data_IF_547551819928
#
_entry.id   IF_547551819928
#
_cell.length_a   1.000
_cell.length_b   1.000
_cell.length_c   1.000
_cell.angle_alpha   90.00
_cell.angle_beta   90.00
_cell.angle_gamma   90.00
#
_symmetry.space_group_name_H-M   'P 1'
#
loop_
_entity.id
_entity.type
_entity.pdbx_description
1 polymer ?
#
# COMPACT_ATOMS: atom_id res chain seq x y z
N UNK A 1 -20.23 -4.73 -14.00
CA UNK A 1 -19.78 -3.10 -14.38
C UNK A 1 -18.65 -3.27 -14.06
N UNK A 2 -17.99 -2.38 -15.01
CA UNK A 2 -16.64 -2.07 -15.01
C UNK A 2 -16.02 -1.06 -13.72
N UNK A 3 -14.58 -1.82 -12.95
CA UNK A 3 -14.10 -1.31 -11.75
C UNK A 3 -14.32 0.24 -11.77
N UNK A 4 -14.09 0.64 -12.95
CA UNK A 4 -13.89 2.30 -12.87
C UNK A 4 -15.38 2.66 -12.88
N UNK A 5 -16.27 2.40 -13.52
CA UNK A 5 -17.40 2.91 -13.33
C UNK A 5 -18.02 2.69 -12.01
N UNK A 6 -17.62 1.11 -11.75
CA UNK A 6 -18.19 1.09 -10.17
C UNK A 6 -17.36 1.91 -9.22
N UNK A 7 -16.36 2.53 -9.46
CA UNK A 7 -15.44 3.47 -8.35
C UNK A 7 -16.34 4.63 -8.01
N UNK A 8 -17.16 5.11 -9.59
CA UNK A 8 -17.77 6.40 -9.79
C UNK A 8 -18.99 6.51 -8.95
N UNK A 9 -19.98 5.20 -9.62
CA UNK A 9 -21.04 4.66 -9.30
C UNK A 9 -21.69 3.92 -8.48
N UNK A 10 -20.73 3.80 -7.60
CA UNK A 10 -21.08 2.41 -6.21
C UNK A 10 -22.35 3.06 -5.51
N UNK A 11 -23.39 2.33 -5.40
CA UNK A 11 -24.44 3.55 -4.54
C UNK A 11 -24.25 3.05 -2.74
N UNK A 12 -24.21 3.98 -2.47
CA UNK A 12 -24.09 4.43 -1.03
C UNK A 12 -26.15 4.06 -0.20
N UNK A 13 -25.83 3.20 0.34
CA UNK A 13 -27.30 2.52 1.01
C UNK A 13 -28.16 3.64 2.02
N UNK A 14 -27.04 4.46 2.66
CA UNK A 14 -27.79 5.38 3.60
C UNK A 14 -27.49 6.73 2.66
N UNK A 15 -29.06 7.39 2.40
CA UNK A 15 -29.39 8.32 1.36
C UNK A 15 -28.97 10.12 2.92
N UNK A 16 -28.31 11.03 2.28
CA UNK A 16 -28.30 12.03 2.91
C UNK A 16 -29.78 12.49 2.92
N UNK A 17 -29.72 13.42 3.92
CA UNK A 17 -31.43 13.68 4.09
C UNK A 17 -31.94 14.81 2.95
N UNK A 18 -31.37 15.38 2.31
CA UNK A 18 -31.34 16.32 0.86
C UNK A 18 -30.66 15.38 -0.49
N UNK A 19 -30.51 14.16 -0.84
CA UNK A 19 -30.53 13.26 -1.63
C UNK A 19 -29.05 13.80 -2.26
N UNK A 20 -28.10 14.15 -1.87
CA UNK A 20 -26.92 14.92 -2.26
C UNK A 20 -26.22 13.89 -3.22
N UNK A 21 -25.92 13.78 -4.49
CA UNK A 21 -24.85 13.17 -5.59
C UNK A 21 -23.59 13.17 -4.50
N UNK A 22 -23.02 13.34 -3.82
CA UNK A 22 -21.70 13.13 -3.68
C UNK A 22 -22.24 13.04 -2.09
N UNK A 23 -21.50 11.97 -1.38
CA UNK A 23 -21.54 12.13 0.19
C UNK A 23 -21.34 12.80 1.05
N UNK A 24 -22.07 13.73 1.59
CA UNK A 24 -21.65 14.32 2.63
C UNK A 24 -20.82 14.66 3.53
N UNK A 25 -19.94 15.73 4.39
CA UNK A 25 -18.59 15.03 5.37
C UNK A 25 -19.47 15.35 6.48
N UNK A 26 -19.77 14.14 6.93
CA UNK A 26 -20.59 14.55 8.61
C UNK A 26 -19.40 14.35 9.25
N UNK A 27 -19.01 16.19 9.90
CA UNK A 27 -17.91 16.97 10.68
C UNK A 27 -18.47 16.27 12.06
N UNK A 28 -19.28 15.37 12.89
CA UNK A 28 -19.54 15.03 13.94
C UNK A 28 -19.21 14.23 15.01
N UNK A 29 -19.18 14.10 15.96
CA UNK A 29 -18.59 13.18 17.23
C UNK A 29 -19.13 11.86 17.76
N UNK A 30 -20.50 12.48 17.46
CA UNK A 30 -22.04 11.18 18.30
C UNK A 30 -22.98 12.04 17.48
N UNK A 31 -24.31 10.61 17.35
CA UNK A 31 -25.54 10.85 17.03
C UNK A 31 -26.37 11.07 17.96
N UNK A 32 -27.34 11.50 17.64
CA UNK A 32 -28.51 11.36 18.41
C UNK A 32 -29.48 9.93 18.24
N UNK A 33 -29.98 9.87 19.56
CA UNK A 33 -31.08 8.56 19.52
C UNK A 33 -32.49 8.85 19.40
N UNK A 34 -33.63 8.45 18.94
CA UNK A 34 -34.87 8.30 19.16
C UNK A 34 -35.42 8.38 20.84
N UNK A 35 -34.68 7.21 21.17
CA UNK A 35 -34.85 6.57 22.20
C UNK A 35 -34.00 5.71 23.04
N UNK A 36 -33.97 5.32 24.45
CA UNK A 36 -32.96 4.70 24.94
C UNK A 36 -32.66 3.30 24.28
N UNK A 37 -33.61 2.57 23.82
CA UNK A 37 -33.65 1.70 23.27
C UNK A 37 -32.87 1.20 22.01
N UNK A 38 -33.22 2.24 21.18
CA UNK A 38 -32.72 2.39 19.56
C UNK A 38 -31.22 2.98 19.90
N UNK A 39 -30.85 3.01 21.21
CA UNK A 39 -29.36 3.56 21.50
C UNK A 39 -29.11 2.61 21.63
N UNK A 40 -29.14 1.30 22.90
CA UNK A 40 -28.89 0.01 23.26
C UNK A 40 -28.73 -0.74 21.78
N UNK A 41 -29.43 -0.62 21.34
CA UNK A 41 -29.44 -1.50 19.78
C UNK A 41 -28.56 -1.27 19.21
N UNK A 42 -28.25 -0.11 18.95
CA UNK A 42 -27.52 0.76 18.09
C UNK A 42 -25.35 -0.13 18.79
N UNK A 43 -25.22 0.41 19.92
CA UNK A 43 -24.08 0.06 20.77
C UNK A 43 -23.95 -1.43 21.03
N UNK A 44 -25.18 -1.92 20.74
CA UNK A 44 -25.02 -3.41 20.78
C UNK A 44 -24.93 -4.18 19.08
N UNK A 45 -24.73 -3.21 17.94
CA UNK A 45 -24.39 -3.89 16.67
C UNK A 45 -25.92 -4.45 16.28
N UNK A 46 -27.27 -4.62 17.22
CA UNK A 46 -28.54 -4.66 16.56
C UNK A 46 -28.93 -4.50 15.56
N UNK A 47 -28.55 -3.01 15.20
CA UNK A 47 -29.24 -2.29 14.05
C UNK A 47 -27.83 -1.50 13.38
N UNK A 48 -27.98 -1.34 12.50
CA UNK A 48 -26.93 -0.40 11.66
C UNK A 48 -27.35 0.88 11.83
N UNK A 49 -26.44 1.42 12.62
CA UNK A 49 -26.47 2.82 12.96
C UNK A 49 -25.36 3.70 13.83
N UNK A 50 -24.97 4.48 13.34
CA UNK A 50 -23.67 5.37 13.69
C UNK A 50 -23.76 5.66 15.02
N UNK A 51 -22.60 5.51 15.97
CA UNK A 51 -23.05 5.76 17.35
C UNK A 51 -21.63 6.54 17.67
N UNK A 52 -20.38 6.53 17.03
CA UNK A 52 -19.48 7.33 17.11
C UNK A 52 -18.66 7.58 16.38
N UNK A 53 -17.83 8.44 16.03
CA UNK A 53 -17.41 8.89 14.71
C UNK A 53 -15.98 7.52 14.59
N UNK A 54 -15.19 7.78 15.93
CA UNK A 54 -14.22 6.68 15.45
C UNK A 54 -14.02 5.48 15.40
N UNK A 55 -15.55 5.21 15.65
CA UNK A 55 -15.87 3.70 15.25
C UNK A 55 -16.60 3.68 13.78
N UNK A 56 -17.51 4.36 13.39
CA UNK A 56 -18.46 4.42 12.39
C UNK A 56 -18.84 5.71 12.06
N UNK A 57 -18.49 6.76 10.81
CA UNK A 57 -19.03 7.59 10.47
C UNK A 57 -19.51 7.71 9.40
N UNK A 58 -20.78 8.12 8.61
CA UNK A 58 -21.48 7.69 7.06
C UNK A 58 -20.49 8.12 6.33
N UNK A 59 -19.31 9.65 5.77
CA UNK A 59 -18.86 9.84 5.07
C UNK A 59 -17.19 8.51 4.92
N UNK A 60 -17.22 8.41 6.24
CA UNK A 60 -16.02 6.69 6.33
C UNK A 60 -16.56 5.78 6.02
N UNK A 61 -17.47 5.37 6.38
CA UNK A 61 -18.37 3.85 5.21
C UNK A 61 -18.73 3.97 4.42
N UNK A 62 -18.85 5.11 3.78
CA UNK A 62 -18.96 5.60 2.21
C UNK A 62 -17.84 5.22 2.04
N UNK A 63 -16.45 5.28 2.06
CA UNK A 63 -15.19 5.18 1.33
C UNK A 63 -15.12 3.59 1.22
N UNK A 64 -15.57 2.71 2.55
CA UNK A 64 -15.03 1.81 2.87
C UNK A 64 -15.94 0.43 1.95
N UNK A 65 -17.29 1.11 1.89
CA UNK A 65 -18.47 0.30 0.96
C UNK A 65 -17.73 0.10 -0.44
N UNK A 66 -17.19 1.71 -0.98
CA UNK A 66 -16.68 1.31 -2.58
C UNK A 66 -15.72 0.89 -2.36
N UNK A 67 -14.49 0.31 -1.50
CA UNK A 67 -13.65 -0.34 -1.58
C UNK A 67 -14.02 -1.59 -1.70
N UNK A 68 -15.36 -1.85 -0.50
CA UNK A 68 -15.56 -3.53 -0.36
C UNK A 68 -16.04 -3.93 -2.01
N UNK A 69 -17.04 -3.07 -2.61
CA UNK A 69 -17.41 -2.88 -4.07
C UNK A 69 -16.43 -3.87 -4.93
N UNK A 70 -15.28 -2.76 -4.79
CA UNK A 70 -14.22 -2.84 -5.88
C UNK A 70 -13.46 -4.19 -6.02
N UNK A 71 -12.87 -4.81 -4.76
CA UNK A 71 -12.16 -5.28 -4.32
C UNK A 71 -13.26 -6.69 -4.21
N UNK A 72 -14.54 -6.91 -3.86
CA UNK A 72 -15.43 -8.40 -3.10
C UNK A 72 -15.21 -8.60 -1.90
N UNK A 73 -14.50 -7.76 -1.12
CA UNK A 73 -13.82 -7.88 0.15
C UNK A 73 -15.19 -8.08 0.91
N UNK A 74 -15.06 -8.93 2.20
CA UNK A 74 -16.23 -8.91 3.59
C UNK A 74 -15.98 -8.01 4.15
N UNK A 75 -15.03 -7.49 4.63
CA UNK A 75 -14.94 -6.18 5.50
C UNK A 75 -13.65 -5.41 4.98
N UNK A 76 -14.12 -3.72 4.91
CA UNK A 76 -12.86 -2.83 4.82
C UNK A 76 -12.86 -2.25 5.83
N UNK A 77 -11.86 -1.44 6.50
CA UNK A 77 -11.78 -0.78 7.46
C UNK A 77 -10.31 0.26 7.22
N UNK A 78 -11.16 1.63 6.89
CA UNK A 78 -10.40 2.98 6.48
C UNK A 78 -9.29 3.37 8.21
N UNK A 79 -8.14 3.36 8.42
CA UNK A 79 -7.44 3.77 9.36
C UNK A 79 -7.11 5.29 8.80
N UNK A 80 -6.42 6.00 9.95
CA UNK A 80 -5.41 7.31 9.47
C UNK A 80 -4.09 6.93 8.65
N UNK A 81 -3.49 6.03 8.63
CA UNK A 81 -2.37 5.59 7.43
C UNK A 81 -2.19 4.29 6.96
N UNK A 82 -1.13 4.24 6.55
CA UNK A 82 -0.59 3.12 5.76
C UNK A 82 -0.12 2.48 7.18
N UNK A 83 0.66 2.57 8.15
CA UNK A 83 1.41 2.02 8.89
C UNK A 83 0.34 1.82 10.48
N UNK A 84 -0.69 2.46 10.01
CA UNK A 84 -1.96 2.24 10.97
C UNK A 84 -2.57 0.50 10.21
N UNK A 85 -2.83 0.83 8.89
CA UNK A 85 -3.31 -0.46 8.65
C UNK A 85 -2.73 -1.54 8.68
N UNK A 86 -0.92 -1.80 8.63
CA UNK A 86 -0.01 -2.59 8.82
C UNK A 86 -0.11 -3.32 9.96
N UNK A 87 0.28 -2.00 10.89
CA UNK A 87 -0.08 -2.50 12.29
C UNK A 87 -1.46 -3.15 13.18
N UNK A 88 -2.32 -2.20 12.89
CA UNK A 88 -3.35 -2.99 13.69
C UNK A 88 -3.69 -4.39 12.85
N UNK A 89 -3.92 -4.86 11.47
CA UNK A 89 -3.35 -5.89 10.72
C UNK A 89 -2.29 -7.01 11.71
N UNK A 90 -1.43 -6.69 12.14
CA UNK A 90 -0.23 -7.30 12.36
C UNK A 90 -0.73 -7.83 13.97
N UNK A 91 -1.21 -6.35 14.51
CA UNK A 91 -1.70 -7.02 16.41
C UNK A 91 -3.51 -8.11 16.20
N UNK A 92 -3.07 -7.81 15.29
CA UNK A 92 -4.90 -9.14 15.19
C UNK A 92 -4.75 -10.31 15.02
N UNK A 93 -3.40 -10.68 14.57
CA UNK A 93 -3.13 -11.89 14.27
C UNK A 93 -1.58 -12.42 15.26
N UNK A 94 -0.69 -11.34 15.55
CA UNK A 94 0.38 -12.15 16.43
C UNK A 94 0.41 -12.28 17.66
N UNK A 95 0.65 -13.21 18.64
CA UNK A 95 0.96 -13.41 19.93
C UNK A 95 2.41 -13.42 20.47
N UNK A 96 2.67 -13.24 21.83
CA UNK A 96 3.71 -13.71 22.29
C UNK A 96 4.11 -15.22 22.32
N UNK A 97 5.38 -14.98 22.16
CA UNK A 97 6.40 -16.78 21.60
C UNK A 97 5.75 -16.92 20.32
N UNK A 98 5.06 -16.22 19.41
CA UNK A 98 4.54 -16.28 17.65
C UNK A 98 5.75 -15.65 16.80
N UNK A 99 6.11 -16.07 15.98
CA UNK A 99 6.57 -16.05 14.46
C UNK A 99 5.58 -15.34 13.47
N UNK A 100 6.29 -14.36 12.86
CA UNK A 100 5.76 -13.77 11.46
C UNK A 100 6.74 -14.36 10.24
N UNK A 101 6.81 -14.43 9.54
CA UNK A 101 7.67 -14.89 8.16
C UNK A 101 7.28 -14.02 7.28
N UNK A 102 8.37 -13.37 6.94
CA UNK A 102 8.54 -11.80 5.92
C UNK A 102 10.00 -11.93 5.14
N UNK A 103 10.05 -10.96 4.11
CA UNK A 103 11.11 -10.67 3.47
C UNK A 103 11.97 -9.58 4.28
N UNK A 104 13.31 -9.47 3.87
CA UNK A 104 14.28 -8.60 4.20
C UNK A 104 14.01 -7.11 3.51
N UNK A 105 13.61 -7.21 2.29
CA UNK A 105 13.18 -6.50 1.54
C UNK A 105 11.72 -5.97 1.77
N UNK A 106 11.77 -4.65 2.92
CA UNK A 106 10.41 -4.28 3.14
C UNK A 106 10.27 -3.17 3.39
N UNK A 107 9.28 -2.49 3.35
CA UNK A 107 9.40 -1.07 3.71
C UNK A 107 10.08 -0.41 4.92
N UNK A 108 10.78 0.42 5.12
CA UNK A 108 11.89 0.54 6.14
C UNK A 108 10.93 0.77 7.33
N UNK A 109 10.08 1.19 7.73
CA UNK A 109 9.09 1.84 9.38
C UNK A 109 8.27 -0.20 9.16
N UNK A 110 8.24 -0.89 8.26
CA UNK A 110 7.18 -2.25 8.24
C UNK A 110 8.74 -3.40 8.71
N UNK A 111 9.69 -3.23 8.37
CA UNK A 111 11.38 -3.75 8.55
C UNK A 111 11.28 -3.62 10.42
N UNK A 112 11.08 -2.17 10.48
CA UNK A 112 11.40 -2.07 12.37
C UNK A 112 10.28 -2.07 12.81
N UNK A 113 8.81 -2.18 12.36
CA UNK A 113 7.49 -2.62 13.34
C UNK A 113 7.89 -4.54 13.89
N UNK A 114 8.62 -4.81 12.64
CA UNK A 114 8.75 -6.24 12.75
C UNK A 114 9.88 -6.61 13.74
N UNK A 115 10.93 -6.23 13.49
CA UNK A 115 12.37 -6.61 13.46
C UNK A 115 12.53 -5.95 15.15
N UNK A 116 11.82 -4.78 15.59
CA UNK A 116 11.77 -3.77 16.80
C UNK A 116 10.85 -3.56 17.59
N UNK A 117 10.03 -3.52 16.89
CA UNK A 117 8.49 -3.06 17.84
C UNK A 117 8.23 -4.20 18.29
N UNK A 118 7.54 -5.35 17.37
CA UNK A 118 6.48 -6.42 17.59
C UNK A 118 8.07 -7.55 18.43
N UNK A 119 9.38 -7.55 18.45
CA UNK A 119 9.79 -8.13 19.16
C UNK A 119 9.96 -7.91 20.13
N UNK A 120 10.16 -6.77 20.66
CA UNK A 120 9.79 -6.41 22.54
C UNK A 120 8.45 -6.99 23.05
N UNK A 121 7.59 -7.53 22.49
CA UNK A 121 6.44 -7.61 22.81
C UNK A 121 6.52 -9.41 22.59
N UNK A 122 7.79 -9.75 22.32
CA UNK A 122 8.23 -11.51 22.27
C UNK A 122 7.23 -12.03 21.20
N UNK A 123 7.07 -11.38 19.83
CA UNK A 123 7.05 -12.04 18.36
C UNK A 123 8.50 -11.66 17.27
N UNK A 124 8.63 -13.18 16.95
CA UNK A 124 9.73 -13.67 16.20
C UNK A 124 9.51 -12.70 14.95
N UNK A 125 10.04 -11.88 14.16
CA UNK A 125 9.96 -12.18 12.80
C UNK A 125 11.13 -12.94 11.92
N UNK A 126 10.97 -13.80 11.27
CA UNK A 126 11.10 -14.94 10.29
C UNK A 126 12.10 -13.93 9.29
N UNK A 127 12.90 -13.24 8.83
CA UNK A 127 13.27 -12.68 7.85
C UNK A 127 13.83 -14.18 6.41
N UNK A 128 13.17 -13.99 5.47
CA UNK A 128 13.93 -14.63 4.48
C UNK A 128 13.63 -14.13 2.64
N UNK A 129 14.08 -14.79 1.74
CA UNK A 129 13.65 -14.57 0.72
C UNK A 129 12.62 -15.01 -0.12
N UNK A 130 11.78 -14.32 -0.24
CA UNK A 130 10.27 -14.78 -0.38
C UNK A 130 10.16 -15.23 -1.80
N UNK A 131 11.24 -14.77 -2.50
CA UNK A 131 11.39 -15.57 -3.86
C UNK A 131 11.79 -17.21 -4.05
N UNK A 132 12.10 -17.90 -2.82
CA UNK A 132 12.47 -19.31 -2.82
C UNK A 132 11.43 -19.57 -1.64
N UNK A 133 10.52 -19.84 -2.58
CA UNK A 133 9.28 -20.53 -2.22
C UNK A 133 9.30 -21.66 -1.12
N UNK A 134 10.46 -22.80 -1.30
CA UNK A 134 10.68 -23.68 -0.18
C UNK A 134 11.37 -23.18 0.92
N UNK A 135 12.23 -22.66 0.98
CA UNK A 135 12.99 -21.62 2.00
C UNK A 135 11.50 -21.21 2.96
N UNK A 136 10.93 -20.37 2.21
CA UNK A 136 9.64 -19.92 3.05
C UNK A 136 9.01 -21.01 3.96
N UNK A 137 7.99 -21.99 3.17
CA UNK A 137 8.32 -23.67 3.71
C UNK A 137 8.75 -23.91 4.93
N UNK A 138 10.54 -24.06 4.74
CA UNK A 138 11.28 -24.65 5.48
C UNK A 138 11.03 -23.84 6.87
N UNK A 139 10.50 -22.72 7.06
CA UNK A 139 10.59 -21.21 8.18
C UNK A 139 8.91 -21.90 8.89
N UNK A 140 8.20 -22.25 8.29
CA UNK A 140 6.93 -22.50 8.50
C UNK A 140 6.98 -23.43 10.09
N UNK A 141 6.24 -23.49 11.40
CA UNK A 141 6.08 -24.11 12.22
C UNK A 141 4.73 -23.98 13.14
N UNK A 142 4.62 -24.64 14.33
CA UNK A 142 3.51 -24.97 14.84
C UNK A 142 2.86 -22.85 15.58
N UNK A 143 4.14 -22.44 15.86
CA UNK A 143 4.05 -20.83 16.38
C UNK A 143 4.23 -19.76 15.20
N UNK A 144 4.09 -20.20 14.02
CA UNK A 144 3.75 -19.33 12.72
C UNK A 144 2.47 -18.76 12.88
N UNK A 145 2.10 -17.37 12.86
CA UNK A 145 0.76 -16.81 13.19
C UNK A 145 0.63 -16.65 11.79
N UNK A 146 1.39 -15.80 10.77
CA UNK A 146 1.23 -15.19 9.44
C UNK A 146 2.20 -15.26 8.74
N UNK A 147 2.00 -14.82 7.37
CA UNK A 147 3.53 -14.43 6.11
C UNK A 147 2.37 -13.14 5.88
N UNK A 148 3.67 -12.11 6.05
CA UNK A 148 3.41 -11.04 5.75
C UNK A 148 4.61 -10.39 4.67
N UNK A 149 3.88 -9.92 3.25
CA UNK A 149 4.61 -9.41 2.25
C UNK A 149 4.22 -8.70 1.53
N UNK A 150 5.25 -7.59 0.77
CA UNK A 150 5.03 -6.51 0.20
C UNK A 150 4.45 -7.50 -1.98
N UNK A 151 3.84 -6.89 -2.60
CA UNK A 151 3.68 -7.82 -3.52
C UNK A 151 4.52 -7.48 -4.73
N UNK A 152 5.33 -6.05 -4.68
CA UNK A 152 6.50 -5.38 -5.16
C UNK A 152 7.09 -4.88 -4.04
N UNK A 153 8.56 -4.84 -4.19
CA UNK A 153 9.51 -4.23 -2.69
C UNK A 153 9.75 -2.75 -2.88
N UNK A 154 9.71 -1.96 -2.05
CA UNK A 154 10.38 -0.49 -2.52
C UNK A 154 11.79 -0.40 -1.33
N UNK A 155 12.86 0.05 -2.42
CA UNK A 155 12.81 0.67 -3.78
C UNK A 155 13.31 -0.61 -4.49
N UNK A 156 13.51 -1.88 -4.27
CA UNK A 156 14.23 -2.85 -5.36
C UNK A 156 13.25 -3.36 -6.29
N UNK A 157 11.73 -3.53 -6.19
CA UNK A 157 11.24 -3.14 -7.51
C UNK A 157 11.27 -5.00 -7.44
N UNK A 158 11.45 -5.71 -6.57
CA UNK A 158 10.92 -7.31 -6.93
C UNK A 158 9.82 -7.91 -6.82
N UNK A 159 9.20 -8.82 -7.43
CA UNK A 159 8.68 -9.28 -7.22
C UNK A 159 7.93 -10.61 -7.25
N UNK A 160 7.01 -10.85 -5.88
CA UNK A 160 7.32 -12.47 -5.53
C UNK A 160 5.96 -13.31 -6.13
N UNK A 161 6.36 -14.45 -5.98
CA UNK A 161 4.89 -15.52 -6.49
C UNK A 161 4.16 -15.79 -5.42
N UNK A 162 2.96 -14.41 -5.28
CA UNK A 162 2.03 -14.68 -4.42
C UNK A 162 1.03 -15.95 -4.47
N UNK A 163 0.98 -16.33 -5.50
CA UNK A 163 0.15 -17.58 -5.84
C UNK A 163 0.51 -18.71 -5.04
N UNK A 164 2.09 -19.03 -5.36
CA UNK A 164 2.67 -20.18 -5.07
C UNK A 164 3.09 -20.03 -2.99
N UNK A 165 3.26 -18.61 -2.90
CA UNK A 165 3.27 -18.33 -1.73
C UNK A 165 1.74 -18.25 -0.65
N UNK A 166 1.06 -17.93 -1.19
CA UNK A 166 -0.42 -18.52 -0.40
C UNK A 166 -1.12 -19.58 -0.49
N UNK A 167 -0.63 -20.31 -1.31
CA UNK A 167 -0.72 -21.95 -1.58
C UNK A 167 -0.05 -22.75 -0.66
N UNK A 168 1.08 -22.55 -0.21
CA UNK A 168 1.75 -22.98 0.89
C UNK A 168 1.46 -22.74 2.12
N UNK A 169 1.02 -21.03 2.16
CA UNK A 169 0.52 -20.75 3.49
C UNK A 169 -1.01 -21.54 4.14
N UNK A 170 -1.43 -21.79 2.89
CA UNK A 170 -2.92 -21.97 3.35
C UNK A 170 -2.94 -23.64 3.85
N UNK A 171 -2.07 -24.55 3.11
CA UNK A 171 -1.92 -25.67 3.49
C UNK A 171 -1.25 -25.81 4.95
N UNK A 172 -0.79 -25.28 5.88
CA UNK A 172 -0.61 -24.95 6.64
C UNK A 172 -1.65 -24.23 7.66
N UNK A 173 -2.69 -23.97 6.92
CA UNK A 173 -3.79 -22.86 7.69
C UNK A 173 -3.09 -21.33 8.28
N UNK A 174 -1.94 -20.79 7.43
CA UNK A 174 -2.14 -19.63 7.91
C UNK A 174 -2.10 -18.61 7.24
N UNK A 175 -2.43 -17.36 7.91
CA UNK A 175 -2.98 -16.10 6.75
C UNK A 175 -1.98 -15.65 6.04
N UNK A 176 -2.47 -15.27 4.96
CA UNK A 176 -0.95 -14.34 4.21
C UNK A 176 -1.74 -13.15 4.10
N UNK A 177 -1.09 -12.29 4.59
CA UNK A 177 -1.40 -10.74 4.67
C UNK A 177 -0.70 -9.79 3.55
N UNK A 178 -1.01 -8.80 2.73
CA UNK A 178 -0.02 -8.40 1.77
C UNK A 178 -0.56 -7.16 1.44
N UNK A 179 1.14 -6.24 1.61
CA UNK A 179 0.85 -4.75 1.37
C UNK A 179 0.84 -4.88 -0.23
N UNK A 180 -0.14 -4.35 -0.95
CA UNK A 180 -0.19 -4.51 -2.09
C UNK A 180 -0.51 -2.25 -2.30
N UNK A 181 0.35 -1.64 -1.42
CA UNK A 181 0.28 -0.44 -1.85
C UNK A 181 0.65 0.58 -3.45
N UNK A 182 1.71 -0.61 -3.94
CA UNK A 182 2.84 -0.47 -4.77
C UNK A 182 1.37 -0.60 -6.51
N UNK A 183 0.59 -1.58 -5.87
CA UNK A 183 -0.59 -2.05 -7.24
C UNK A 183 -1.58 -1.71 -7.00
N UNK A 184 -2.18 -0.78 -7.35
CA UNK A 184 -3.89 -0.41 -6.91
C UNK A 184 -5.07 -1.84 -7.18
N UNK A 185 -5.62 -1.73 -6.03
CA UNK A 185 -6.69 -3.41 -6.09
C UNK A 185 -7.59 -3.29 -7.05
N UNK A 186 -7.39 -2.06 -8.37
CA UNK A 186 -8.10 -1.80 -9.13
C UNK A 186 -7.80 -2.69 -10.51
N UNK A 187 -6.34 -3.22 -10.09
CA UNK A 187 -5.79 -3.38 -11.67
C UNK A 187 -5.71 -5.27 -11.38
N UNK A 188 -5.78 -5.57 -10.04
CA UNK A 188 -5.83 -7.37 -9.96
C UNK A 188 -7.10 -7.52 -8.99
N UNK A 189 -6.67 -8.65 -8.82
CA UNK A 189 -7.71 -9.58 -7.51
C UNK A 189 -7.16 -9.94 -6.02
N UNK A 190 -6.28 -9.54 -5.83
CA UNK A 190 -6.04 -9.95 -4.57
C UNK A 190 -6.78 -11.20 -4.00
N UNK A 191 -8.16 -11.03 -4.06
CA UNK A 191 -8.52 -12.45 -3.33
C UNK A 191 -8.07 -13.73 -4.44
N UNK A 192 -8.16 -13.23 -6.04
CA UNK A 192 -7.75 -14.31 -7.08
C UNK A 192 -6.52 -15.06 -6.48
N UNK A 193 -5.83 -14.27 -6.21
CA UNK A 193 -4.26 -14.62 -5.68
C UNK A 193 -4.24 -15.39 -4.32
N UNK A 194 -5.21 -15.74 -3.66
CA UNK A 194 -5.08 -16.15 -2.14
C UNK A 194 -4.83 -15.15 -0.95
N UNK A 195 -4.91 -14.21 -1.35
CA UNK A 195 -4.35 -13.04 -0.40
C UNK A 195 -5.48 -12.73 0.79
N UNK A 196 -5.30 -13.43 1.87
CA UNK A 196 -6.60 -13.26 3.27
C UNK A 196 -6.79 -11.83 3.26
N UNK A 197 -5.75 -10.81 3.81
CA UNK A 197 -5.46 -9.24 4.22
C UNK A 197 -5.12 -8.84 3.19
N UNK A 198 -5.26 -7.51 2.59
CA UNK A 198 -4.69 -6.77 2.05
C UNK A 198 -4.89 -5.60 3.06
N UNK A 199 -3.15 -5.27 3.05
CA UNK A 199 -3.32 -3.70 3.28
C UNK A 199 -2.62 -2.99 2.43
N UNK A 200 -3.53 -1.37 2.37
CA UNK A 200 -3.56 -0.58 1.31
C UNK A 200 -2.57 1.27 2.23
N UNK A 201 -1.31 1.70 1.91
CA UNK A 201 -1.18 2.95 2.20
C UNK A 201 -2.20 4.10 1.22
N UNK A 202 -3.59 3.85 1.56
CA UNK A 202 -4.52 4.64 0.94
C UNK A 202 -3.74 6.31 0.54
N UNK A 203 -2.81 6.54 1.27
CA UNK A 203 -1.98 8.06 0.78
C UNK A 203 -1.22 7.86 -0.53
N UNK A 204 -1.42 6.93 -0.69
CA UNK A 204 -0.24 6.87 -2.19
C UNK A 204 -1.50 7.21 -3.60
N UNK A 205 -1.66 6.05 -4.11
CA UNK A 205 -2.48 6.19 -5.00
C UNK A 205 -4.28 6.77 -4.89
N UNK A 206 -4.78 6.60 -4.15
CA UNK A 206 -6.25 6.55 -3.70
C UNK A 206 -5.98 7.90 -3.23
N UNK A 207 -5.09 8.45 -2.56
CA UNK A 207 -5.15 10.19 -1.92
C UNK A 207 -4.94 11.13 -3.47
N UNK A 208 -4.72 10.73 -4.49
CA UNK A 208 -4.67 11.46 -6.06
C UNK A 208 -3.99 12.78 -5.60
N UNK A 209 -2.93 12.92 -4.37
CA UNK A 209 -2.56 14.37 -5.00
C UNK A 209 -1.39 14.40 -3.23
N UNK A 210 -1.02 13.42 -2.79
CA UNK A 210 -0.40 13.80 -1.46
C UNK A 210 -1.22 14.77 -0.45
N UNK A 211 -2.35 14.76 -0.51
CA UNK A 211 -3.51 15.91 0.21
C UNK A 211 -3.78 15.27 1.94
N UNK A 212 -3.90 13.73 1.48
CA UNK A 212 -4.37 13.07 2.58
C UNK A 212 -3.73 11.78 3.17
N UNK A 213 -3.16 11.45 4.59
CA UNK A 213 -2.76 10.43 4.48
C UNK A 213 -3.90 8.92 5.36
N UNK A 214 -3.70 8.09 4.72
CA UNK A 214 -4.69 7.22 5.07
C UNK A 214 -4.08 5.38 4.70
N UNK A 215 -5.14 4.89 5.44
CA UNK A 215 -4.64 3.20 5.36
C UNK A 215 -5.90 2.37 5.17
N UNK A 216 -6.21 1.39 4.38
CA UNK A 216 -6.91 0.75 4.29
C UNK A 216 -6.69 -1.11 4.90
N UNK A 217 -7.42 -1.71 5.18
CA UNK A 217 -7.46 -2.63 5.61
C UNK A 217 -8.39 -3.49 4.93
N UNK A 218 -7.93 -4.56 3.83
CA UNK A 218 -8.89 -5.28 3.27
C UNK A 218 -9.42 -6.64 3.47
N UNK A 219 -10.55 -7.21 4.41
CA UNK A 219 -10.30 -8.44 4.72
C UNK A 219 -11.33 -9.45 3.87
N UNK A 220 -10.88 -10.41 2.98
CA UNK A 220 -11.57 -11.36 2.41
C UNK A 220 -12.60 -12.22 3.15
N UNK A 221 -12.41 -12.50 4.45
CA UNK A 221 -13.58 -13.44 5.08
C UNK A 221 -12.83 -14.71 5.23
N UNK A 222 -11.61 -14.69 4.87
CA UNK A 222 -10.93 -16.54 4.72
C UNK A 222 -10.22 -16.61 6.16
N UNK A 223 -10.14 -15.61 7.02
CA UNK A 223 -10.03 -16.05 8.70
C UNK A 223 -11.16 -15.08 9.53
N UNK A 224 -12.41 -15.85 9.98
CA UNK A 224 -13.47 -14.81 10.63
C UNK A 224 -12.62 -14.02 11.50
N UNK A 225 -11.88 -14.90 12.68
CA UNK A 225 -11.30 -14.61 14.07
C UNK A 225 -10.52 -13.10 13.39
N UNK A 226 -9.82 -13.39 12.61
CA UNK A 226 -9.07 -12.04 12.64
C UNK A 226 -9.62 -10.64 12.44
N UNK A 227 -10.85 -11.27 11.51
CA UNK A 227 -11.44 -9.61 10.64
C UNK A 227 -12.74 -9.58 12.13
N UNK A 228 -12.92 -10.09 12.74
CA UNK A 228 -13.48 -9.64 14.07
C UNK A 228 -12.48 -8.92 15.04
N UNK A 229 -11.39 -9.02 15.27
CA UNK A 229 -10.40 -8.73 15.82
C UNK A 229 -9.73 -7.41 15.66
N UNK A 230 -9.83 -7.30 14.07
CA UNK A 230 -9.74 -5.59 13.12
C UNK A 230 -10.73 -5.00 13.80
N UNK A 231 -11.93 -5.36 13.80
CA UNK A 231 -13.21 -4.54 14.13
C UNK A 231 -13.34 -4.19 15.21
N UNK A 232 -13.53 -5.38 16.28
CA UNK A 232 -14.20 -5.07 17.76
C UNK A 232 -12.93 -5.11 18.72
N UNK A 233 -11.92 -4.93 18.38
CA UNK A 233 -10.71 -4.72 19.27
C UNK A 233 -9.71 -3.75 18.75
N UNK A 234 -8.82 -3.83 17.35
CA UNK A 234 -8.07 -3.05 16.89
C UNK A 234 -8.70 -1.83 16.27
N UNK A 235 -9.29 -1.22 16.14
CA UNK A 235 -10.14 -0.11 15.46
C UNK A 235 -10.64 0.52 16.70
N UNK A 236 -11.26 0.08 18.03
CA UNK A 236 -12.34 0.03 18.83
C UNK A 236 -10.87 0.85 20.12
N UNK A 237 -9.94 -0.36 20.36
CA UNK A 237 -8.54 0.35 21.72
C UNK A 237 -7.64 0.97 20.87
N UNK A 238 -6.99 0.39 19.91
CA UNK A 238 -5.82 1.73 19.16
C UNK A 238 -6.02 3.30 18.51
N UNK A 239 -7.50 3.08 18.49
CA UNK A 239 -8.21 4.19 17.93
C UNK A 239 -7.40 5.07 17.08
N UNK A 240 -6.75 4.34 15.59
CA UNK A 240 -6.56 4.90 14.40
C UNK A 240 -7.40 5.13 13.14
N UNK A 241 -8.82 5.83 13.55
CA UNK A 241 -9.71 6.06 13.04
C UNK A 241 -9.38 6.78 11.76
N UNK A 242 -9.77 6.73 10.57
CA UNK A 242 -9.77 7.94 9.20
C UNK A 242 -10.65 9.14 9.76
N UNK A 243 -10.04 10.23 9.75
CA UNK A 243 -11.58 11.33 10.15
C UNK A 243 -12.26 11.51 8.81
N UNK A 244 -13.62 12.01 8.40
CA UNK A 244 -14.18 12.62 7.27
C UNK A 244 -13.72 12.91 6.78
N UNK A 245 -12.81 14.58 6.77
CA UNK A 245 -12.50 15.28 5.74
C UNK A 245 -11.78 14.10 4.97
N UNK A 246 -10.72 13.56 5.55
CA UNK A 246 -9.91 12.42 4.70
C UNK A 246 -10.41 11.54 3.86
N UNK A 247 -11.35 10.45 4.39
CA UNK A 247 -12.34 9.81 3.89
C UNK A 247 -13.19 10.57 2.44
N UNK A 248 -13.29 11.63 2.77
CA UNK A 248 -14.02 12.46 1.50
C UNK A 248 -13.09 12.92 0.33
N UNK A 249 -11.65 13.18 0.62
CA UNK A 249 -10.56 13.60 0.03
C UNK A 249 -10.22 12.33 -0.94
N UNK A 250 -10.27 11.53 -0.30
CA UNK A 250 -9.83 9.49 -0.46
C UNK A 250 -10.95 9.42 -1.57
N UNK A 251 -12.13 9.19 -1.33
CA UNK A 251 -13.49 9.53 -2.11
C UNK A 251 -13.15 10.18 -3.27
N UNK A 252 -12.96 11.29 -3.03
CA UNK A 252 -12.89 11.60 -4.55
C UNK A 252 -11.53 11.31 -5.61
N UNK A 253 -10.41 11.03 -4.53
CA UNK A 253 -9.49 10.65 -5.51
C UNK A 253 -9.64 8.93 -6.06
N UNK A 254 -10.10 7.87 -5.16
CA UNK A 254 -10.67 6.57 -5.90
C UNK A 254 -11.31 6.64 -7.42
N UNK A 255 -12.22 8.20 -7.02
CA UNK A 255 -13.38 8.03 -8.54
C UNK A 255 -12.47 8.37 -9.44
N UNK A 256 -11.25 8.93 -9.60
CA UNK A 256 -10.04 8.88 -10.51
C UNK A 256 -8.89 8.23 -10.58
N UNK A 257 -8.96 7.04 -9.96
CA UNK A 257 -7.65 6.47 -9.81
C UNK A 257 -7.19 5.74 -10.87
N UNK A 258 -7.98 5.16 -11.53
CA UNK A 258 -7.46 4.43 -13.05
C UNK A 258 -6.74 4.95 -14.21
N UNK A 259 -7.58 6.28 -13.80
CA UNK A 259 -7.28 7.46 -15.13
C UNK A 259 -5.82 7.82 -14.88
N UNK A 260 -5.63 8.00 -13.44
CA UNK A 260 -4.34 8.89 -12.83
C UNK A 260 -2.92 7.43 -12.89
N UNK A 261 -3.29 5.89 -12.58
CA UNK A 261 -2.67 5.22 -12.56
C UNK A 261 -2.16 5.05 -13.81
N UNK A 262 -2.89 4.61 -15.02
CA UNK A 262 -2.94 4.28 -16.51
C UNK A 262 -1.78 5.05 -17.06
N UNK A 263 -2.26 6.82 -16.65
CA UNK A 263 -1.54 7.46 -17.49
C UNK A 263 0.10 7.62 -16.62
N UNK A 264 0.17 7.26 -15.24
CA UNK A 264 1.31 7.46 -14.17
C UNK A 264 2.39 6.29 -14.92
N UNK A 265 1.54 4.75 -15.08
CA UNK A 265 2.20 3.73 -15.44
C UNK A 265 2.75 3.88 -16.88
N UNK A 266 2.22 4.54 -17.62
CA UNK A 266 2.71 4.90 -19.24
C UNK A 266 3.91 5.18 -18.93
N UNK A 267 3.63 6.87 -18.48
CA UNK A 267 4.67 7.39 -18.53
C UNK A 267 6.46 7.10 -17.56
N UNK A 268 5.78 5.81 -16.67
CA UNK A 268 6.87 5.19 -16.39
C UNK A 268 7.87 4.50 -16.94
N UNK A 269 6.87 3.47 -17.58
CA UNK A 269 7.51 2.80 -18.97
C UNK A 269 8.24 3.56 -20.10
N UNK A 270 7.76 4.39 -20.69
CA UNK A 270 8.15 5.06 -21.76
C UNK A 270 9.84 5.66 -20.92
N UNK A 271 9.02 6.83 -19.70
CA UNK A 271 10.45 7.24 -19.13
C UNK A 271 11.62 6.28 -19.12
N UNK A 272 11.56 4.93 -18.51
CA UNK A 272 12.34 4.00 -18.47
C UNK A 272 13.21 3.61 -19.42
N UNK A 273 12.25 3.62 -20.67
CA UNK A 273 12.58 3.24 -21.84
C UNK A 273 13.64 3.97 -22.74
N UNK A 274 13.58 5.41 -21.99
CA UNK A 274 14.35 6.52 -22.72
C UNK A 274 15.52 6.92 -22.04
N UNK A 275 15.42 6.63 -20.51
CA UNK A 275 16.64 6.74 -19.60
C UNK A 275 17.68 5.75 -19.83
N UNK A 276 17.41 4.65 -20.68
CA UNK A 276 18.35 3.34 -20.79
C UNK A 276 19.21 3.99 -21.67
N UNK A 277 18.81 4.86 -22.64
CA UNK A 277 19.60 5.62 -23.50
C UNK A 277 20.96 6.87 -23.04
N UNK A 278 21.14 6.80 -21.79
CA UNK A 278 21.42 8.13 -21.02
C UNK A 278 22.77 7.49 -20.52
N UNK A 279 24.07 7.86 -20.72
CA UNK A 279 25.40 7.24 -20.48
C UNK A 279 25.57 7.22 -19.12
N UNK A 280 25.32 8.25 -18.47
CA UNK A 280 25.78 8.45 -16.70
C UNK A 280 24.81 7.18 -16.10
N UNK A 281 23.77 6.94 -16.59
CA UNK A 281 22.92 5.94 -15.95
C UNK A 281 23.51 4.64 -16.22
N UNK A 282 24.33 3.83 -14.69
CA UNK A 282 24.97 2.21 -15.45
C UNK A 282 23.33 1.00 -15.12
N UNK A 283 22.34 1.69 -14.86
CA UNK A 283 21.30 0.49 -14.61
C UNK A 283 19.86 1.22 -14.15
N UNK A 284 18.57 0.81 -14.96
CA UNK A 284 17.93 1.56 -15.22
C UNK A 284 16.33 -0.27 -14.92
N UNK A 285 15.90 0.15 -13.23
CA UNK A 285 14.78 -1.06 -13.35
C UNK A 285 13.49 -0.35 -12.99
N UNK A 286 13.16 -0.95 -13.87
CA UNK A 286 11.42 -1.08 -13.84
C UNK A 286 10.43 -2.53 -13.96
N UNK A 287 10.14 -2.70 -13.67
CA UNK A 287 9.33 -4.35 -13.52
C UNK A 287 8.54 -4.11 -15.04
N UNK A 288 7.92 -2.79 -15.50
CA UNK A 288 7.41 -2.98 -17.19
C UNK A 288 8.32 -3.52 -17.82
N UNK A 289 9.39 -3.24 -18.16
CA UNK A 289 10.34 -3.05 -18.85
C UNK A 289 10.43 -5.03 -19.32
N UNK A 290 10.17 -5.31 -21.09
CA UNK A 290 10.57 -7.16 -21.27
C UNK A 290 11.38 -7.93 -20.79
N UNK A 291 12.64 -7.08 -20.25
CA UNK A 291 13.99 -8.00 -20.30
C UNK A 291 14.27 -7.51 -18.63
N UNK A 292 13.15 -6.98 -17.59
CA UNK A 292 12.96 -6.98 -16.63
C UNK A 292 13.01 -8.74 -15.88
N UNK A 293 13.66 -9.28 -14.82
CA UNK A 293 13.27 -10.31 -14.65
C UNK A 293 11.89 -10.98 -14.07
N UNK A 294 11.37 -9.79 -13.27
CA UNK A 294 9.98 -10.08 -12.61
C UNK A 294 8.70 -9.64 -13.43
N UNK A 295 9.15 -9.26 -14.98
CA UNK A 295 7.82 -8.98 -16.14
C UNK A 295 6.66 -9.46 -16.18
N UNK A 296 7.47 -11.12 -16.38
CA UNK A 296 6.23 -11.73 -17.01
C UNK A 296 5.56 -12.41 -16.02
N UNK A 297 5.95 -12.99 -14.18
CA UNK A 297 5.29 -12.44 -13.38
C UNK A 297 4.39 -11.73 -12.82
N UNK A 298 5.15 -10.58 -12.73
CA UNK A 298 4.29 -9.24 -12.85
C UNK A 298 3.27 -9.31 -13.36
N UNK A 299 3.14 -9.50 -14.96
CA UNK A 299 1.90 -9.56 -16.01
C UNK A 299 1.00 -10.18 -15.27
N UNK A 300 1.42 -11.67 -15.34
CA UNK A 300 0.24 -12.35 -14.40
C UNK A 300 -0.53 -12.32 -13.68
N UNK A 301 -0.08 -11.53 -13.12
CA UNK A 301 -0.34 -11.40 -11.32
C UNK A 301 -1.41 -9.89 -11.39
N UNK A 302 -0.74 -8.94 -12.12
CA UNK A 302 -1.56 -7.68 -12.00
C UNK A 302 -1.60 -6.77 -13.25
N UNK A 303 -1.86 -7.68 -14.62
CA UNK A 303 -2.22 -7.08 -15.39
C UNK A 303 -0.41 -6.39 -16.46
N UNK A 304 -1.25 -5.90 -17.22
CA UNK A 304 -0.33 -5.09 -18.46
C UNK A 304 0.73 -3.95 -17.45
N UNK A 305 0.01 -3.28 -16.56
CA UNK A 305 0.80 -2.40 -16.13
C UNK A 305 1.67 -2.56 -14.69
N UNK A 306 2.83 -2.09 -14.37
CA UNK A 306 3.72 -1.93 -13.22
C UNK A 306 3.85 -1.39 -12.67
N UNK A 307 2.88 -0.43 -12.13
CA UNK A 307 3.15 0.60 -11.60
C UNK A 307 3.94 2.18 -12.01
N UNK A 308 3.60 2.67 -11.12
CA UNK A 308 4.76 4.13 -11.59
C UNK A 308 6.15 4.17 -11.00
N UNK A 309 6.87 3.03 -10.52
CA UNK A 309 7.99 3.47 -9.66
C UNK A 309 9.00 2.79 -10.33
N UNK A 310 10.14 3.75 -10.48
CA UNK A 310 11.40 3.43 -11.75
C UNK A 310 12.80 4.04 -10.73
N UNK A 311 13.34 2.73 -10.43
CA UNK A 311 14.79 2.98 -10.06
C UNK A 311 16.04 3.66 -11.26
N UNK A 312 16.95 4.41 -10.72
CA UNK A 312 18.27 4.10 -11.41
C UNK A 312 19.08 3.93 -10.96
N UNK A 313 20.75 3.38 -11.42
CA UNK A 313 21.75 3.30 -10.64
C UNK A 313 22.57 4.42 -11.56
N UNK A 314 23.32 5.08 -10.77
CA UNK A 314 24.63 5.77 -10.96
C UNK A 314 26.17 5.27 -10.56
N UNK A 315 26.64 6.01 -10.89
CA UNK A 315 28.34 5.50 -10.78
C UNK A 315 28.69 5.49 -9.01
N UNK A 316 28.21 6.73 -8.14
CA UNK A 316 27.85 6.73 -7.02
C UNK A 316 27.12 7.68 -6.33
N UNK A 317 27.27 7.40 -4.80
CA UNK A 317 26.28 8.22 -4.34
C UNK A 317 26.54 9.91 -4.40
N UNK A 318 27.61 10.61 -4.64
CA UNK A 318 27.72 11.69 -4.81
C UNK A 318 26.99 12.19 -6.44
N UNK A 319 27.25 11.35 -7.18
CA UNK A 319 26.55 11.26 -8.67
C UNK A 319 25.26 11.57 -8.62
N UNK A 320 24.53 10.30 -7.75
CA UNK A 320 23.25 10.81 -7.52
C UNK A 320 22.62 11.98 -6.77
N UNK A 321 23.82 12.62 -5.75
CA UNK A 321 23.39 13.77 -5.02
C UNK A 321 23.87 15.06 -5.94
N UNK A 322 24.29 14.86 -7.16
CA UNK A 322 25.11 16.40 -8.27
C UNK A 322 23.56 16.45 -8.76
N UNK A 323 23.34 14.74 -9.58
CA UNK A 323 21.83 14.77 -10.14
C UNK A 323 20.36 15.33 -9.55
N UNK A 324 20.04 15.03 -8.26
CA UNK A 324 19.04 15.39 -7.56
C UNK A 324 19.48 16.68 -7.06
N UNK A 325 19.99 17.46 -7.05
CA UNK A 325 20.28 18.41 -6.56
C UNK A 325 20.35 19.78 -7.83
N UNK A 326 20.51 19.01 -9.05
CA UNK A 326 20.13 20.04 -10.47
C UNK A 326 19.27 19.84 -10.94
N UNK A 327 17.93 19.26 -10.52
CA UNK A 327 16.57 18.56 -10.72
C UNK A 327 16.01 20.01 -10.69
N UNK A 328 15.31 20.26 -11.91
CA UNK A 328 14.27 21.49 -11.81
C UNK A 328 13.06 21.55 -11.69
N UNK A 329 12.20 20.66 -12.24
CA UNK A 329 11.17 20.26 -12.62
C UNK A 329 10.90 19.31 -11.35
N UNK A 330 11.03 17.90 -11.33
CA UNK A 330 11.12 17.14 -10.32
C UNK A 330 11.46 17.63 -9.22
N UNK A 331 10.33 17.41 -8.02
CA UNK A 331 10.57 17.46 -7.06
C UNK A 331 11.48 16.43 -5.89
N UNK A 332 12.30 16.95 -5.03
CA UNK A 332 13.42 16.39 -4.43
C UNK A 332 12.46 15.93 -2.68
N UNK A 333 11.22 14.73 -2.96
CA UNK A 333 10.28 14.44 -1.44
C UNK A 333 9.96 13.04 -1.77
N UNK A 334 9.56 12.50 -0.63
CA UNK A 334 9.25 11.05 -0.12
C UNK A 334 8.69 10.40 -0.66
N UNK A 335 7.13 11.07 -0.82
CA UNK A 335 6.20 10.75 -1.32
C UNK A 335 6.43 9.53 -2.36
N UNK A 336 5.26 8.45 -2.85
CA UNK A 336 4.94 7.93 -3.98
C UNK A 336 3.80 7.93 -4.90
N UNK A 337 3.44 7.99 -5.73
CA UNK A 337 2.29 7.94 -6.95
C UNK A 337 1.78 9.46 -6.92
N UNK A 338 2.26 10.89 -6.04
CA UNK A 338 1.92 11.89 -6.46
C UNK A 338 1.30 12.42 -7.74
N UNK A 339 0.40 12.87 -8.23
CA UNK A 339 0.78 13.70 -9.68
C UNK A 339 1.64 14.26 -10.05
N UNK A 340 2.60 14.98 -8.89
CA UNK A 340 3.73 14.77 -9.42
C UNK A 340 5.08 14.31 -9.21
N UNK A 341 6.01 13.69 -10.67
CA UNK A 341 7.53 13.05 -10.47
C UNK A 341 7.86 13.67 -9.41
N UNK A 342 8.64 12.59 -8.60
CA UNK A 342 9.21 12.96 -6.91
C UNK A 342 10.39 11.97 -7.42
N UNK A 343 11.45 12.49 -6.96
CA UNK A 343 12.86 11.98 -6.67
C UNK A 343 13.67 11.86 -5.27
N UNK A 344 14.00 10.58 -4.82
CA UNK A 344 14.77 10.42 -3.85
C UNK A 344 16.12 9.32 -3.84
N UNK A 345 17.22 9.66 -2.82
CA UNK A 345 18.33 8.90 -2.61
C UNK A 345 17.41 7.70 -1.34
N UNK A 346 16.98 6.73 -1.53
CA UNK A 346 16.52 5.89 -0.66
C UNK A 346 17.77 5.59 0.32
N UNK A 347 18.57 5.51 0.49
CA UNK A 347 19.85 4.93 1.34
C UNK A 347 20.27 6.09 2.53
N UNK A 348 20.27 7.35 1.71
CA UNK A 348 20.17 8.56 2.53
C UNK A 348 19.13 9.11 3.07
N UNK A 349 17.60 8.51 2.63
CA UNK A 349 16.38 9.08 3.06
C UNK A 349 15.80 8.22 3.87
N UNK A 350 15.10 7.33 3.23
CA UNK A 350 13.57 6.73 3.91
C UNK A 350 14.81 4.93 4.61
N UNK A 351 15.93 4.79 4.58
CA UNK A 351 16.86 4.14 5.06
C UNK A 351 17.79 4.16 5.53
N UNK A 352 18.16 6.40 6.07
CA UNK A 352 19.22 6.30 6.30
C UNK A 352 19.96 6.57 8.05
N UNK A 353 18.32 5.71 8.66
CA UNK A 353 18.76 5.35 9.82
C UNK A 353 19.40 4.01 10.01
N UNK A 354 19.21 3.24 9.13
CA UNK A 354 20.02 2.15 9.26
C UNK A 354 21.55 2.16 8.98
N UNK A 355 21.95 0.80 9.53
CA UNK A 355 23.39 0.71 9.33
C UNK A 355 23.57 0.60 7.50
N UNK A 356 25.06 0.17 7.64
CA UNK A 356 25.80 0.47 6.27
C UNK A 356 25.20 -1.41 5.97
N UNK A 357 25.89 -2.69 6.91
CA UNK A 357 25.12 -3.75 6.98
C UNK A 357 23.58 -3.91 6.61
N UNK A 358 23.25 -3.27 7.50
CA UNK A 358 21.28 -3.39 7.10
C UNK A 358 20.93 -2.95 6.23
N UNK A 359 21.29 -2.11 5.48
CA UNK A 359 20.84 -1.62 4.19
C UNK A 359 21.82 -2.19 3.14
N UNK A 360 22.67 -3.20 3.19
CA UNK A 360 23.34 -4.13 2.08
C UNK A 360 22.75 -5.52 2.14
N UNK A 361 21.99 -5.77 3.60
CA UNK A 361 21.03 -7.16 3.73
C UNK A 361 19.91 -6.56 2.94
N UNK A 362 19.26 -5.63 3.13
CA UNK A 362 18.22 -4.98 2.23
C UNK A 362 18.11 -4.72 1.05
N UNK A 363 19.39 -4.80 0.49
CA UNK A 363 19.89 -4.58 -1.04
C UNK A 363 19.54 -3.13 -1.54
N UNK A 364 19.58 -2.47 -0.35
CA UNK A 364 19.84 -0.82 -0.50
C UNK A 364 21.06 -0.23 -1.09
N UNK A 365 21.11 -0.01 -2.67
CA UNK A 365 22.44 0.71 -2.53
C UNK A 365 22.48 2.16 -2.15
N UNK A 366 23.61 2.47 -2.35
CA UNK A 366 24.63 3.98 -2.24
C UNK A 366 24.16 4.78 -3.93
N UNK A 367 24.22 4.07 -4.60
CA UNK A 367 23.78 4.29 -6.50
C UNK A 367 22.67 4.12 -6.49
N UNK A 368 21.72 4.45 -5.81
CA UNK A 368 20.38 4.13 -6.20
C UNK A 368 19.63 5.26 -5.86
N UNK A 369 18.79 6.06 -7.14
CA UNK A 369 17.72 6.97 -6.91
C UNK A 369 16.28 6.49 -7.45
N UNK A 370 15.59 6.93 -6.37
CA UNK A 370 13.96 6.11 -6.69
C UNK A 370 13.49 7.37 -7.41
N UNK A 371 12.67 7.13 -8.93
CA UNK A 371 11.64 7.72 -9.27
C UNK A 371 10.05 7.41 -9.07
N UNK A 372 9.50 8.61 -8.45
CA UNK A 372 8.02 8.04 -8.58
C UNK A 372 7.27 9.18 -9.48
N UNK A 373 6.90 8.34 -10.46
CA UNK A 373 6.53 9.01 -11.98
C UNK A 373 5.21 10.07 -11.36
N UNK A 374 5.27 11.07 -11.85
CA UNK A 374 3.76 11.64 -11.88
C UNK A 374 3.11 11.63 -13.60
N UNK A 375 2.22 12.84 -13.83
CA UNK A 375 1.19 12.92 -14.85
C UNK A 375 1.97 14.39 -15.58
N UNK A 376 3.32 14.62 -15.28
CA UNK A 376 3.37 15.47 -16.42
C UNK A 376 4.12 14.76 -17.92
N UNK A 377 4.35 15.84 -19.14
CA UNK A 377 5.04 15.23 -20.23
C UNK A 377 6.16 14.41 -20.08
N UNK A 378 6.25 13.47 -20.57
CA UNK A 378 7.53 12.29 -20.41
C UNK A 378 8.43 13.27 -20.78
N UNK A 379 8.87 14.10 -21.71
CA UNK A 379 9.70 14.97 -22.57
C UNK A 379 10.02 15.77 -21.50
N UNK A 380 9.19 16.66 -21.12
CA UNK A 380 9.89 17.07 -19.99
C UNK A 380 10.72 16.92 -19.00
N UNK A 381 10.02 15.85 -17.92
CA UNK A 381 10.68 14.77 -17.04
C UNK A 381 12.28 14.39 -17.70
N UNK A 382 12.03 13.82 -19.13
CA UNK A 382 13.51 13.31 -19.60
C UNK A 382 14.43 14.35 -19.77
N UNK A 383 13.87 15.39 -20.12
CA UNK A 383 14.86 16.77 -20.45
C UNK A 383 15.57 16.69 -19.00
N UNK A 384 14.45 17.22 -18.03
CA UNK A 384 14.96 17.52 -16.52
C UNK A 384 16.24 16.58 -15.69
N UNK A 385 16.47 15.36 -16.46
CA UNK A 385 16.70 14.01 -16.12
C UNK A 385 18.57 14.47 -16.33
N UNK A 386 18.18 14.71 -17.83
CA UNK A 386 19.33 14.63 -18.71
C UNK A 386 20.22 16.07 -18.65
N UNK A 387 19.60 17.14 -18.70
CA UNK A 387 20.29 18.44 -18.12
C UNK A 387 20.99 18.16 -16.46
N UNK A 388 19.80 17.70 -15.18
CA UNK A 388 20.64 17.21 -14.24
C UNK A 388 21.98 16.64 -13.97
N UNK A 389 22.17 15.34 -15.12
CA UNK A 389 23.37 14.35 -15.07
C UNK A 389 24.29 15.47 -16.20
N UNK A 390 24.22 16.29 -16.67
CA UNK A 390 25.26 17.11 -17.60
C UNK A 390 25.60 18.24 -16.67
N UNK A 391 25.29 18.66 -15.79
CA UNK A 391 25.29 19.71 -15.02
C UNK A 391 26.29 18.92 -13.53
#
# INVERSE_FOLDING_TARGET
MKKQTQAIHQPYKRRDAYDALSMPIYNAVAFEFDNAKVMADAFCGRIDAPDYSRVENPTVTNLEQRVKALTGAENVIALNSGMAAISNTLFSVVEQGKNVITSRHLFGNTYSLLTSTLSRLGVEARLCDLTDVEAVERLIDDNTCCLFLEIMTNPQLEVVDVRALTSIAHQHGIPVIADTTLIPFTQFSAKDLGIDLEVVSSTKYISGGATSLGGLVIDYGTFPSIGKRLLNEMLFNLGAYMTPQVAYMQTLGLETLDVRYSAQAGNALELAQRLRTLKPICKVNYVGLEDNPYHQLAVSQYGETAGAMVTIDLESQEACFRMLDNLKLIHRATNLFDNRTLAIHPASTIFGLFTAEERTAMNVQDTTIRLSIGLESVDDLFDDIKQALEA
#
